data_IF_062586784937
#
_entry.id   IF_062586784937
#
_cell.length_a   1.000
_cell.length_b   1.000
_cell.length_c   1.000
_cell.angle_alpha   90.00
_cell.angle_beta   90.00
_cell.angle_gamma   90.00
#
_symmetry.space_group_name_H-M   'P 1'
#
loop_
_entity.id
_entity.type
_entity.pdbx_description
1 polymer ?
#
# COMPACT_ATOMS: atom_id res chain seq x y z
N UNK A 1 -23.12 29.70 -19.09
CA UNK A 1 -21.62 29.76 -19.36
C UNK A 1 -21.10 29.05 -19.13
N UNK A 2 -20.38 27.82 -19.93
CA UNK A 2 -19.38 26.56 -19.70
C UNK A 2 -18.27 27.32 -18.72
N UNK A 3 -18.21 26.92 -17.47
CA UNK A 3 -17.15 27.21 -16.40
C UNK A 3 -16.18 26.21 -17.37
N UNK A 4 -14.65 27.08 -17.42
CA UNK A 4 -14.04 26.48 -17.62
C UNK A 4 -12.91 26.07 -16.65
N UNK A 5 -13.46 24.84 -16.21
CA UNK A 5 -12.69 23.98 -15.05
C UNK A 5 -11.02 24.01 -15.68
N UNK A 6 -10.76 24.23 -14.98
CA UNK A 6 -8.95 24.36 -14.79
C UNK A 6 -8.40 22.59 -14.75
N UNK A 7 -7.74 22.35 -15.81
CA UNK A 7 -6.80 21.21 -16.10
C UNK A 7 -6.89 20.79 -14.43
N UNK A 8 -6.22 21.21 -13.40
CA UNK A 8 -5.66 20.69 -11.81
C UNK A 8 -7.02 20.28 -11.47
N UNK A 9 -8.09 21.05 -11.57
CA UNK A 9 -9.12 20.48 -11.04
C UNK A 9 -9.79 19.26 -11.52
N UNK A 10 -9.43 19.02 -12.68
CA UNK A 10 -9.98 17.77 -13.07
C UNK A 10 -9.35 16.52 -12.81
N UNK A 11 -8.18 16.43 -12.79
CA UNK A 11 -6.85 15.45 -12.34
C UNK A 11 -7.18 15.28 -10.76
N UNK A 12 -7.02 16.38 -10.06
CA UNK A 12 -7.66 16.33 -8.12
C UNK A 12 -9.25 15.48 -8.46
N UNK A 13 -10.34 16.19 -9.25
CA UNK A 13 -11.58 15.02 -9.25
C UNK A 13 -11.46 13.69 -9.58
N UNK A 14 -10.85 13.61 -10.79
CA UNK A 14 -10.93 11.89 -11.43
C UNK A 14 -9.99 11.28 -10.31
N UNK A 15 -8.94 11.19 -9.48
CA UNK A 15 -8.28 10.45 -8.63
C UNK A 15 -9.21 10.24 -7.71
N UNK A 16 -10.15 11.64 -7.06
CA UNK A 16 -10.71 11.00 -5.54
C UNK A 16 -12.11 10.26 -6.05
N UNK A 17 -12.19 10.61 -7.34
CA UNK A 17 -13.60 9.95 -7.79
C UNK A 17 -13.01 8.26 -8.17
N UNK A 18 -12.13 7.86 -8.46
CA UNK A 18 -11.40 6.43 -8.78
C UNK A 18 -10.93 5.91 -7.21
N UNK A 19 -10.67 7.23 -6.38
CA UNK A 19 -10.49 6.50 -4.91
C UNK A 19 -12.03 6.12 -4.22
N UNK A 20 -12.47 7.00 -4.08
CA UNK A 20 -13.79 6.45 -3.80
C UNK A 20 -14.80 5.27 -4.18
N UNK A 21 -14.47 4.99 -5.96
CA UNK A 21 -14.64 3.82 -6.47
C UNK A 21 -13.55 2.59 -6.12
N UNK A 22 -12.89 2.94 -5.20
CA UNK A 22 -11.78 1.65 -4.69
C UNK A 22 -12.11 1.45 -3.41
N UNK A 23 -12.81 1.80 -2.56
CA UNK A 23 -13.41 1.55 -1.40
C UNK A 23 -14.27 0.28 -1.33
N UNK A 24 -13.97 0.08 -0.48
CA UNK A 24 -15.10 -1.78 -0.46
C UNK A 24 -14.58 -2.57 -1.53
N UNK A 25 -13.67 -2.20 -2.54
CA UNK A 25 -13.24 -3.31 -3.22
C UNK A 25 -12.02 -4.71 -2.19
N UNK A 26 -12.13 -6.06 -3.17
CA UNK A 26 -10.47 -6.26 -2.72
C UNK A 26 -9.71 -5.97 -2.94
N UNK A 27 -8.30 -6.12 -2.20
CA UNK A 27 -7.00 -5.86 -2.55
C UNK A 27 -5.97 -6.88 -2.10
N UNK A 28 -4.83 -6.97 -2.48
CA UNK A 28 -3.88 -7.66 -2.46
C UNK A 28 -2.48 -6.98 -1.88
N UNK A 29 -1.99 -7.32 -0.66
CA UNK A 29 -1.78 -6.59 0.25
C UNK A 29 -0.05 -6.77 0.17
N UNK A 30 0.54 -8.31 -0.58
CA UNK A 30 1.76 -8.23 -0.83
C UNK A 30 1.95 -6.88 -2.41
N UNK A 31 1.22 -6.15 -3.25
CA UNK A 31 1.04 -5.31 -4.10
C UNK A 31 1.65 -4.15 -3.75
N UNK A 32 1.59 -3.32 -4.37
CA UNK A 32 1.73 -1.38 -3.98
C UNK A 32 0.49 -1.14 -3.98
N UNK A 33 0.55 0.02 -3.33
CA UNK A 33 -0.81 1.22 -2.96
C UNK A 33 -1.69 1.48 -4.34
N UNK A 34 -1.63 0.76 -5.25
CA UNK A 34 -1.95 1.44 -7.14
C UNK A 34 -3.25 0.92 -6.83
N UNK A 35 -4.09 2.07 -7.45
CA UNK A 35 -5.24 1.91 -7.39
C UNK A 35 -5.40 0.74 -8.69
N UNK A 36 -5.17 0.33 -9.50
CA UNK A 36 -4.85 -0.71 -10.41
C UNK A 36 -4.87 -1.60 -10.18
N UNK A 37 -4.36 -2.03 -8.85
CA UNK A 37 -4.72 -3.50 -8.08
C UNK A 37 -5.34 -4.29 -7.11
N UNK A 38 -6.24 -2.80 -6.94
CA UNK A 38 -7.83 -3.25 -6.55
C UNK A 38 -8.43 -4.53 -7.75
N UNK A 39 -9.12 -5.40 -6.86
CA UNK A 39 -9.76 -6.24 -7.24
C UNK A 39 -10.87 -6.23 -8.01
N UNK A 40 -11.34 -6.74 -8.80
CA UNK A 40 -12.77 -6.80 -9.39
C UNK A 40 -12.89 -5.81 -10.37
N UNK A 41 -13.78 -5.00 -11.02
CA UNK A 41 -14.34 -4.10 -11.96
C UNK A 41 -14.05 -2.78 -11.29
N UNK A 42 -14.19 -1.62 -11.77
CA UNK A 42 -14.02 -0.07 -11.20
C UNK A 42 -15.35 -0.71 -10.54
N UNK A 43 -15.88 -0.02 -9.24
CA UNK A 43 -17.30 0.19 -8.38
C UNK A 43 -17.81 -1.28 -8.36
N UNK A 44 -16.81 -2.70 -8.40
CA UNK A 44 -17.29 -3.98 -7.55
C UNK A 44 -16.69 -4.21 -6.16
N UNK A 45 -17.70 -3.66 -5.33
CA UNK A 45 -17.52 -3.40 -3.66
C UNK A 45 -17.91 -4.99 -3.50
N UNK A 46 -16.78 -5.20 -2.81
CA UNK A 46 -16.86 -6.95 -1.87
C UNK A 46 -17.72 -6.62 -0.60
N UNK A 47 -18.19 -5.41 -0.08
CA UNK A 47 -18.57 -5.18 0.95
C UNK A 47 -20.36 -4.08 0.77
N UNK A 48 -21.05 -3.95 1.13
CA UNK A 48 -22.25 -3.29 1.39
C UNK A 48 -22.10 -2.11 1.51
N UNK A 49 -22.04 -1.19 0.24
CA UNK A 49 -22.10 0.49 0.71
C UNK A 49 -23.15 1.30 0.24
N UNK A 50 -24.09 2.08 0.84
CA UNK A 50 -25.30 2.56 0.82
C UNK A 50 -25.18 3.83 -0.49
N UNK A 51 -25.44 3.10 -1.71
CA UNK A 51 -25.45 4.41 -3.08
C UNK A 51 -26.80 4.90 -2.83
N UNK A 52 -28.33 4.09 -2.23
CA UNK A 52 -29.16 4.63 -3.04
C UNK A 52 -28.99 5.72 -2.16
N UNK A 53 -28.47 6.13 -1.21
CA UNK A 53 -28.49 7.27 0.02
C UNK A 53 -26.82 8.01 -0.37
N UNK A 54 -26.95 8.95 -1.72
CA UNK A 54 -25.96 9.91 -2.32
C UNK A 54 -26.19 11.31 -1.74
N UNK A 55 -25.29 11.86 -1.57
CA UNK A 55 -25.15 13.67 -1.77
C UNK A 55 -24.11 14.40 -2.30
N UNK A 56 -24.16 15.28 -2.66
CA UNK A 56 -23.01 16.08 -3.61
C UNK A 56 -21.65 16.49 -1.88
N UNK A 57 -20.89 16.19 -2.03
CA UNK A 57 -19.33 16.16 -1.32
C UNK A 57 -18.93 17.40 -1.44
N UNK A 58 -19.24 18.43 -0.41
CA UNK A 58 -18.20 19.69 -0.72
C UNK A 58 -17.20 19.17 0.15
N UNK A 59 -15.61 19.13 -1.40
CA UNK A 59 -14.51 19.08 -0.51
C UNK A 59 -13.52 20.36 -0.73
N UNK A 60 -14.04 21.39 -1.17
CA UNK A 60 -13.63 22.54 -1.02
C UNK A 60 -14.43 23.60 -2.30
N UNK A 61 -14.55 25.40 -1.86
CA UNK A 61 -15.08 26.36 -2.31
C UNK A 61 -15.05 26.13 -4.39
N UNK A 62 -14.36 25.39 -4.54
CA UNK A 62 -14.55 25.10 -6.08
C UNK A 62 -14.56 23.67 -6.52
N UNK A 63 -14.59 22.62 -5.51
CA UNK A 63 -14.78 21.06 -5.66
C UNK A 63 -15.95 21.06 -5.16
N UNK A 64 -16.71 20.17 -5.76
CA UNK A 64 -18.17 19.38 -5.56
C UNK A 64 -18.03 17.91 -5.86
N UNK A 65 -18.13 16.80 -4.90
CA UNK A 65 -17.95 15.60 -5.91
C UNK A 65 -19.84 15.52 -5.84
N UNK A 66 -20.36 14.86 -6.95
CA UNK A 66 -21.73 14.81 -7.01
C UNK A 66 -21.65 13.26 -6.46
N UNK A 67 -22.74 12.85 -5.87
CA UNK A 67 -23.60 11.41 -6.21
C UNK A 67 -22.33 10.26 -4.82
N UNK A 68 -21.76 10.98 -3.72
CA UNK A 68 -21.06 10.02 -2.62
C UNK A 68 -22.03 9.55 -1.75
N UNK A 69 -21.74 8.09 -1.27
CA UNK A 69 -22.63 7.70 -0.45
C UNK A 69 -22.09 8.13 0.99
N UNK A 70 -23.58 8.23 2.22
CA UNK A 70 -23.36 8.79 3.47
C UNK A 70 -22.48 7.78 4.08
N UNK A 71 -22.26 6.52 4.04
CA UNK A 71 -21.28 5.51 4.14
C UNK A 71 -19.63 6.38 3.82
N UNK A 72 -19.71 6.68 3.21
CA UNK A 72 -18.07 7.58 2.99
C UNK A 72 -17.41 8.90 3.35
N UNK A 73 -16.31 9.24 4.06
CA UNK A 73 -16.52 10.66 4.45
C UNK A 73 -15.36 10.89 3.66
N UNK A 74 -15.06 12.32 3.57
CA UNK A 74 -13.86 12.65 2.87
C UNK A 74 -13.67 13.66 3.57
N UNK A 75 -11.89 13.64 4.17
CA UNK A 75 -11.23 14.81 4.97
C UNK A 75 -10.08 15.54 4.86
N UNK A 76 -9.80 17.08 4.96
CA UNK A 76 -8.79 17.13 4.24
C UNK A 76 -7.15 16.91 4.84
N UNK A 77 -6.22 16.73 4.22
CA UNK A 77 -4.83 16.42 4.94
C UNK A 77 -4.16 17.24 5.36
N UNK A 78 -3.36 16.92 5.98
CA UNK A 78 -2.17 17.59 6.21
C UNK A 78 -0.57 17.79 6.35
N UNK A 79 -0.19 18.54 5.87
CA UNK A 79 1.28 18.00 5.34
C UNK A 79 1.89 18.17 6.08
N UNK A 80 2.81 16.69 6.41
CA UNK A 80 4.15 16.71 7.33
C UNK A 80 5.68 16.42 6.88
N UNK A 81 5.96 15.86 7.47
CA UNK A 81 7.49 15.50 7.51
C UNK A 81 7.43 14.21 8.50
N UNK A 82 7.89 12.93 7.84
CA UNK A 82 8.07 12.11 8.05
C UNK A 82 9.34 11.44 8.07
N UNK A 83 9.49 10.99 9.26
CA UNK A 83 11.84 10.14 9.82
C UNK A 83 11.08 9.46 10.68
N UNK A 84 11.44 8.24 9.71
CA UNK A 84 12.11 6.82 10.75
C UNK A 84 13.52 6.61 11.03
N UNK A 85 14.22 6.84 12.20
CA UNK A 85 15.51 7.20 12.42
C UNK A 85 15.68 5.60 12.04
N UNK A 86 17.24 5.36 11.89
CA UNK A 86 17.73 3.48 11.91
C UNK A 86 17.42 2.77 12.68
N UNK A 87 16.40 1.73 11.87
CA UNK A 87 15.60 0.47 12.79
C UNK A 87 15.88 -0.98 12.05
N UNK A 88 15.60 -1.80 12.33
CA UNK A 88 15.64 -3.35 11.61
C UNK A 88 14.45 -3.21 10.71
N UNK A 89 14.88 -4.32 9.44
CA UNK A 89 13.48 -4.48 8.81
C UNK A 89 12.41 -4.64 9.37
N UNK A 90 12.10 -5.77 10.52
CA UNK A 90 11.05 -5.80 11.26
C UNK A 90 10.30 -4.22 11.92
N UNK A 91 11.19 -3.56 12.60
CA UNK A 91 10.64 -2.33 13.09
C UNK A 91 9.80 -1.57 11.80
N UNK A 92 10.64 -1.13 10.46
CA UNK A 92 10.31 -0.31 9.50
C UNK A 92 9.15 -0.90 8.77
N UNK A 93 9.07 -2.74 8.64
CA UNK A 93 7.96 -3.30 8.16
C UNK A 93 6.40 -3.25 8.92
N UNK A 94 7.26 -3.15 10.51
CA UNK A 94 5.71 -3.05 11.27
C UNK A 94 4.93 -1.62 11.27
N UNK A 95 5.96 -0.52 11.01
CA UNK A 95 5.90 1.02 10.92
C UNK A 95 4.64 0.67 9.38
N UNK A 96 4.91 0.63 8.95
CA UNK A 96 4.62 0.33 7.13
C UNK A 96 3.08 -0.34 7.26
N UNK A 97 3.02 -1.73 8.20
CA UNK A 97 1.44 -2.22 8.34
C UNK A 97 1.07 -1.36 8.76
N UNK A 98 0.86 -0.64 10.23
CA UNK A 98 0.57 -0.07 10.95
C UNK A 98 -0.07 1.39 10.57
N UNK A 99 0.80 1.67 9.30
CA UNK A 99 0.47 2.84 8.87
C UNK A 99 -1.16 2.16 7.82
N UNK A 100 -1.06 1.50 7.11
CA UNK A 100 -1.96 0.47 6.58
C UNK A 100 -3.30 -0.01 7.39
N UNK A 101 -3.02 0.21 8.83
CA UNK A 101 -4.14 -0.07 9.66
C UNK A 101 -3.91 -2.19 9.41
N UNK A 102 -2.57 -2.13 9.55
CA UNK A 102 -2.90 -4.13 9.93
C UNK A 102 -2.21 -4.35 10.94
N UNK A 103 -2.24 -5.42 11.57
CA UNK A 103 -1.62 -5.81 13.26
C UNK A 103 -0.54 -6.59 12.51
N UNK A 104 -0.24 -7.20 11.53
CA UNK A 104 0.26 -8.46 11.25
C UNK A 104 1.49 -8.09 10.82
N UNK A 105 2.75 -8.82 11.08
CA UNK A 105 3.82 -8.56 11.10
C UNK A 105 4.58 -9.24 9.94
N UNK A 106 3.71 -9.13 8.61
CA UNK A 106 4.20 -10.10 7.82
C UNK A 106 4.26 -8.72 6.83
N UNK A 107 5.51 -8.30 6.02
CA UNK A 107 6.00 -7.13 5.29
C UNK A 107 4.84 -6.98 4.00
N UNK A 108 4.05 -5.68 3.94
CA UNK A 108 3.41 -5.16 2.89
C UNK A 108 4.08 -5.20 1.36
N UNK A 109 3.75 -5.02 0.24
CA UNK A 109 3.77 -4.92 -1.03
C UNK A 109 4.53 -4.24 -1.10
N UNK A 110 3.90 -2.55 -0.45
CA UNK A 110 3.80 -1.54 -0.43
C UNK A 110 5.34 -1.12 0.31
N UNK A 111 5.34 -1.68 1.79
CA UNK A 111 7.06 -1.90 2.05
C UNK A 111 8.20 -2.52 0.83
N UNK A 112 8.18 -3.67 0.47
CA UNK A 112 8.85 -4.16 -0.31
C UNK A 112 9.11 -3.20 -1.42
N UNK A 113 8.04 -2.81 -2.22
CA UNK A 113 8.24 -1.79 -3.44
C UNK A 113 9.17 -0.36 -3.01
N UNK A 114 9.20 0.05 -1.94
CA UNK A 114 9.70 1.09 -1.62
C UNK A 114 11.07 0.84 -1.36
N UNK A 115 11.64 -0.33 -0.49
CA UNK A 115 13.37 -0.50 -0.35
C UNK A 115 13.49 -1.45 -1.50
N UNK A 116 12.93 -1.60 -2.71
CA UNK A 116 13.26 -2.59 -3.89
C UNK A 116 13.57 -4.33 -3.30
N UNK A 117 12.68 -4.57 -2.26
CA UNK A 117 12.91 -6.12 -1.69
C UNK A 117 12.03 -6.71 -3.05
N UNK A 118 12.55 -7.86 -3.39
CA UNK A 118 11.90 -8.47 -4.27
C UNK A 118 12.40 -10.42 -4.43
N UNK A 119 12.74 -10.32 -2.87
CA UNK A 119 12.66 -11.89 -2.91
C UNK A 119 12.22 -12.36 -1.39
N UNK A 120 11.97 -13.65 -0.71
CA UNK A 120 11.23 -13.67 0.07
C UNK A 120 11.28 -13.33 1.70
N UNK A 121 10.68 -12.46 2.51
CA UNK A 121 10.93 -11.29 3.23
C UNK A 121 12.13 -12.18 4.47
N UNK A 122 11.93 -12.75 4.41
CA UNK A 122 13.13 -13.58 5.30
C UNK A 122 14.36 -13.57 4.88
N UNK A 123 15.14 -13.55 3.30
CA UNK A 123 16.05 -13.52 3.09
C UNK A 123 16.27 -11.97 3.05
N UNK A 124 15.56 -11.37 2.58
CA UNK A 124 15.82 -9.88 2.20
C UNK A 124 15.99 -9.17 3.65
N UNK A 125 14.95 -9.24 4.71
CA UNK A 125 15.46 -9.38 6.54
C UNK A 125 16.82 -9.71 6.49
N UNK A 126 17.03 -11.07 6.51
CA UNK A 126 18.68 -11.78 6.93
C UNK A 126 19.70 -11.00 5.87
N UNK A 127 20.15 -10.42 4.77
CA UNK A 127 20.51 -9.36 3.98
C UNK A 127 20.41 -7.86 4.11
N UNK A 128 19.57 -7.49 5.14
CA UNK A 128 19.05 -6.14 5.95
C UNK A 128 19.93 -5.96 7.49
N UNK A 129 21.33 -4.97 7.00
CA UNK A 129 21.49 -4.53 8.49
C UNK A 129 20.08 -3.31 9.27
N UNK A 130 20.02 -2.28 8.61
CA UNK A 130 19.27 -1.77 9.26
C UNK A 130 18.34 -0.80 7.88
N UNK A 131 17.31 0.10 8.31
CA UNK A 131 16.09 0.77 7.38
C UNK A 131 16.66 2.32 8.02
N UNK A 132 16.33 2.61 6.96
CA UNK A 132 15.61 4.45 7.31
C UNK A 132 15.13 5.13 6.22
N UNK A 133 14.40 5.76 6.84
CA UNK A 133 14.00 7.04 5.88
C UNK A 133 12.85 8.20 5.95
N UNK A 134 13.43 9.17 5.35
CA UNK A 134 12.89 10.78 5.84
C UNK A 134 11.78 10.86 4.09
N UNK A 135 11.08 11.89 4.02
CA UNK A 135 10.20 12.30 2.93
C UNK A 135 9.07 13.31 3.72
N UNK A 136 8.69 13.73 2.82
CA UNK A 136 7.46 14.73 2.58
C UNK A 136 6.18 14.45 2.16
N UNK A 137 5.54 14.26 3.04
CA UNK A 137 3.81 13.55 2.20
C UNK A 137 3.39 14.95 2.23
N UNK A 138 2.28 14.91 1.22
CA UNK A 138 1.19 16.23 0.90
C UNK A 138 0.25 15.62 0.60
N UNK A 139 -0.56 15.08 1.56
CA UNK A 139 -1.66 14.44 1.58
C UNK A 139 -3.18 15.71 1.54
N UNK A 140 -3.85 15.78 0.43
CA UNK A 140 -4.58 16.78 -0.07
C UNK A 140 -5.91 16.41 0.20
N UNK A 141 -6.69 15.20 0.66
CA UNK A 141 -7.45 14.37 1.04
C UNK A 141 -7.29 12.90 1.38
N UNK A 142 -8.02 12.28 2.33
CA UNK A 142 -8.47 11.30 2.98
C UNK A 142 -10.23 11.30 2.41
N UNK A 143 -10.27 10.29 1.41
CA UNK A 143 -11.50 9.13 1.40
C UNK A 143 -11.61 7.86 2.38
N UNK A 144 -12.49 7.33 2.78
CA UNK A 144 -12.67 6.43 3.91
C UNK A 144 -14.09 5.63 3.89
N UNK A 145 -14.31 4.49 4.29
CA UNK A 145 -15.41 4.77 4.13
C UNK A 145 -16.11 4.53 6.09
N UNK A 146 -17.05 5.39 6.51
CA UNK A 146 -17.73 5.84 7.54
C UNK A 146 -18.18 4.75 8.49
N UNK A 147 -18.98 3.48 7.69
CA UNK A 147 -19.48 2.58 7.97
C UNK A 147 -19.18 1.58 9.31
N UNK A 148 -19.26 1.87 10.19
CA UNK A 148 -18.61 1.17 11.35
C UNK A 148 -18.52 -1.17 10.93
N UNK A 149 -19.59 -1.16 10.80
CA UNK A 149 -20.01 -2.04 10.75
C UNK A 149 -20.15 -2.73 9.26
N UNK A 150 -19.03 -3.13 8.33
CA UNK A 150 -18.07 -3.98 6.78
C UNK A 150 -19.50 -5.62 7.18
N UNK A 151 -20.44 -5.29 5.88
CA UNK A 151 -20.97 -6.56 5.64
C UNK A 151 -20.33 -6.85 4.00
N UNK A 152 -19.93 -8.08 3.93
CA UNK A 152 -19.61 -8.83 2.57
C UNK A 152 -21.46 -9.37 2.07
N UNK A 153 -20.78 -9.17 0.69
CA UNK A 153 -22.17 -9.34 0.18
C UNK A 153 -22.02 -11.03 0.12
N UNK A 154 -23.59 -11.43 -0.03
CA UNK A 154 -23.33 -13.08 -0.24
C UNK A 154 -22.75 -13.46 -0.98
N UNK A 155 -22.52 -13.30 -1.95
CA UNK A 155 -21.69 -14.03 -3.09
C UNK A 155 -20.25 -14.38 -2.96
N UNK A 156 -19.85 -13.28 -2.00
CA UNK A 156 -18.86 -13.55 -2.12
C UNK A 156 -18.38 -14.60 -0.57
N UNK A 157 -19.21 -14.18 0.46
CA UNK A 157 -19.82 -15.95 1.46
C UNK A 157 -19.40 -16.90 0.42
N UNK A 158 -20.51 -16.93 -0.40
CA UNK A 158 -20.65 -18.03 -0.17
C UNK A 158 -19.50 -18.79 -1.72
N UNK A 159 -18.56 -17.99 -2.30
CA UNK A 159 -17.63 -18.52 -2.82
C UNK A 159 -16.59 -19.08 -1.57
N UNK A 160 -16.42 -19.21 -0.33
CA UNK A 160 -15.57 -19.66 0.40
C UNK A 160 -15.45 -20.64 0.56
N UNK A 161 -14.24 -21.40 0.03
CA UNK A 161 -14.52 -23.05 -0.44
C UNK A 161 -14.40 -23.75 1.24
N UNK A 162 -15.32 -24.60 1.40
CA UNK A 162 -15.37 -25.30 2.49
C UNK A 162 -14.50 -26.40 3.23
N UNK A 163 -13.50 -27.04 2.32
CA UNK A 163 -12.42 -27.79 2.53
C UNK A 163 -11.22 -26.95 2.20
N UNK A 164 -10.01 -27.92 2.51
CA UNK A 164 -8.69 -27.48 2.14
C UNK A 164 -8.81 -27.62 0.25
N UNK A 165 -8.92 -27.11 -0.22
CA UNK A 165 -9.18 -26.98 -1.82
C UNK A 165 -8.46 -26.77 -2.87
N UNK A 166 -6.73 -26.63 -3.00
CA UNK A 166 -5.72 -25.48 -2.90
C UNK A 166 -5.99 -24.82 -4.31
N UNK A 167 -7.13 -25.18 -5.68
CA UNK A 167 -7.75 -24.42 -6.34
C UNK A 167 -8.39 -23.36 -6.39
N UNK A 168 -9.60 -23.91 -5.84
CA UNK A 168 -10.68 -23.04 -5.38
C UNK A 168 -10.05 -21.89 -4.23
N UNK A 169 -8.99 -22.34 -3.16
CA UNK A 169 -8.67 -21.10 -2.57
C UNK A 169 -7.45 -20.20 -3.18
N UNK A 170 -6.49 -20.51 -3.98
CA UNK A 170 -6.20 -19.72 -4.47
C UNK A 170 -6.68 -18.66 -5.79
N UNK A 171 -7.86 -19.44 -6.32
CA UNK A 171 -9.05 -18.52 -7.29
C UNK A 171 -9.44 -17.95 -6.41
N UNK A 172 -10.15 -17.80 -5.23
CA UNK A 172 -10.33 -16.94 -4.33
C UNK A 172 -9.61 -16.07 -3.55
N UNK A 173 -8.70 -16.42 -3.38
CA UNK A 173 -7.28 -14.95 -3.28
C UNK A 173 -7.43 -14.31 -4.71
N UNK A 174 -7.51 -14.87 -5.91
CA UNK A 174 -7.08 -13.93 -7.10
C UNK A 174 -8.10 -13.05 -7.38
N UNK A 175 -9.35 -13.49 -7.31
CA UNK A 175 -10.53 -12.74 -7.45
C UNK A 175 -10.82 -11.85 -6.46
N UNK A 176 -10.70 -11.97 -5.12
CA UNK A 176 -11.07 -10.85 -4.08
C UNK A 176 -10.10 -10.51 -3.15
N UNK A 177 -8.82 -10.89 -3.49
CA UNK A 177 -7.16 -10.62 -2.90
C UNK A 177 -7.65 -11.29 -1.73
N UNK A 178 -6.69 -10.19 -0.15
CA UNK A 178 -6.54 -10.89 0.83
C UNK A 178 -7.55 -10.02 1.99
N UNK A 179 -7.36 -8.84 1.39
CA UNK A 179 -7.83 -7.85 2.44
C UNK A 179 -8.76 -6.74 1.01
N UNK A 180 -9.90 -5.63 2.02
CA UNK A 180 -10.60 -4.66 1.64
C UNK A 180 -9.77 -3.71 1.86
N UNK A 181 -10.19 -2.31 0.80
CA UNK A 181 -9.72 -1.41 1.12
C UNK A 181 -10.88 -0.44 2.02
N UNK A 182 -10.04 -0.30 2.68
CA UNK A 182 -11.00 1.37 3.49
C UNK A 182 -11.12 2.22 3.85
N UNK A 183 -9.60 2.80 3.24
CA UNK A 183 -8.88 4.34 3.32
C UNK A 183 -8.44 4.56 1.67
N UNK A 184 -8.10 5.54 1.18
CA UNK A 184 -7.67 6.30 0.39
C UNK A 184 -6.99 7.58 0.91
N UNK A 185 -5.70 7.95 0.60
CA UNK A 185 -4.93 8.69 1.26
C UNK A 185 -4.39 9.48 -0.35
N UNK A 186 -5.20 10.55 -1.33
CA UNK A 186 -4.65 11.12 -2.53
C UNK A 186 -3.34 12.41 -2.05
N UNK A 187 -2.94 12.22 -2.53
CA UNK A 187 -1.81 13.73 -2.93
C UNK A 187 -0.39 13.46 -3.43
N UNK A 188 0.92 13.89 -2.97
CA UNK A 188 2.10 13.72 -3.11
C UNK A 188 2.94 13.17 -1.54
N UNK A 189 3.80 12.20 -2.35
CA UNK A 189 5.02 12.42 -1.40
C UNK A 189 6.58 12.26 -1.82
N UNK A 190 7.57 13.06 -1.40
CA UNK A 190 8.69 12.64 -1.83
C UNK A 190 9.94 11.91 -0.75
N UNK A 191 10.20 11.08 -1.29
CA UNK A 191 10.55 10.34 0.34
C UNK A 191 11.94 9.32 -0.34
N UNK A 192 12.96 9.69 0.45
CA UNK A 192 13.81 8.80 0.71
C UNK A 192 14.01 7.81 1.46
N UNK A 193 14.27 6.30 0.64
CA UNK A 193 14.47 5.62 1.70
C UNK A 193 15.64 4.99 1.37
N UNK A 194 16.84 4.57 2.47
CA UNK A 194 18.40 3.81 2.53
C UNK A 194 18.07 2.74 3.36
N UNK A 195 19.12 1.89 2.44
CA UNK A 195 18.63 0.38 2.76
C UNK A 195 20.26 -0.09 3.22
N UNK A 196 21.15 -0.11 4.18
CA UNK A 196 21.46 -0.74 4.94
C UNK A 196 22.04 -2.12 4.34
N UNK A 197 23.01 -2.75 4.19
CA UNK A 197 22.97 -4.48 3.50
C UNK A 197 23.64 -4.91 4.49
N UNK A 198 23.70 -5.52 5.15
CA UNK A 198 24.48 -6.84 6.53
C UNK A 198 26.06 -7.01 6.18
N UNK A 199 26.75 -6.39 5.05
CA UNK A 199 28.09 -6.30 5.05
C UNK A 199 28.42 -5.22 5.57
N UNK A 200 27.66 -4.15 5.10
CA UNK A 200 28.06 -2.61 5.59
C UNK A 200 28.72 -2.28 6.43
N UNK A 201 29.92 -1.73 6.47
CA UNK A 201 30.82 -1.72 7.51
C UNK A 201 30.59 -0.58 8.76
N UNK A 202 29.42 0.58 8.11
CA UNK A 202 28.83 1.34 8.73
C UNK A 202 27.91 1.15 10.10
N UNK A 203 28.24 2.46 11.42
CA UNK A 203 27.74 2.55 12.38
C UNK A 203 25.89 2.72 11.63
N UNK A 204 25.54 2.88 13.17
CA UNK A 204 23.99 3.61 13.18
C UNK A 204 23.76 5.00 13.03
N UNK A 205 25.20 5.44 13.86
CA UNK A 205 25.51 6.77 14.04
C UNK A 205 25.54 7.16 12.43
N UNK A 206 26.72 6.91 11.72
CA UNK A 206 26.91 6.99 10.44
C UNK A 206 25.78 7.25 9.41
N UNK A 207 24.73 6.13 9.72
CA UNK A 207 23.23 6.32 8.53
C UNK A 207 22.85 7.12 9.23
N UNK A 208 22.89 7.55 10.58
CA UNK A 208 22.03 8.62 10.82
C UNK A 208 22.30 10.12 10.01
N UNK A 209 23.70 10.20 10.25
CA UNK A 209 24.93 11.32 9.44
C UNK A 209 24.27 11.47 8.01
N UNK A 210 23.91 10.25 7.82
CA UNK A 210 23.83 10.05 5.94
C UNK A 210 22.96 10.68 5.90
N UNK A 211 21.77 10.18 6.27
CA UNK A 211 20.38 10.45 6.19
C UNK A 211 20.21 11.78 6.06
N UNK A 212 20.87 12.43 7.05
CA UNK A 212 20.71 13.95 7.32
C UNK A 212 20.75 14.38 6.19
N UNK A 213 22.59 13.78 5.86
CA UNK A 213 23.13 14.87 4.46
C UNK A 213 22.26 14.93 3.27
N UNK A 214 21.45 13.72 3.33
CA UNK A 214 20.57 13.67 1.46
C UNK A 214 19.59 14.03 2.03
N UNK A 215 19.17 14.29 3.35
CA UNK A 215 17.66 15.15 3.28
C UNK A 215 17.49 16.46 3.05
N UNK A 216 18.72 16.91 3.32
CA UNK A 216 19.29 18.08 3.43
C UNK A 216 19.98 18.70 2.10
N UNK A 217 20.45 18.03 1.05
CA UNK A 217 20.23 17.94 -0.28
C UNK A 217 19.30 17.76 -0.68
N UNK A 218 18.17 16.75 -0.63
CA UNK A 218 17.22 16.41 -1.26
C UNK A 218 16.04 17.69 -1.62
N UNK A 219 16.02 18.20 -0.08
CA UNK A 219 14.54 18.85 0.48
C UNK A 219 15.18 20.22 0.82
N UNK A 220 16.31 20.98 0.21
CA UNK A 220 16.53 22.36 0.65
C UNK A 220 17.05 23.04 -1.05
N UNK A 221 16.14 24.54 -1.18
CA UNK A 221 16.27 24.78 -2.51
C UNK A 221 17.71 25.45 -2.73
N UNK A 222 18.71 24.65 -2.76
CA UNK A 222 19.63 25.65 -3.08
C UNK A 222 20.06 24.82 -4.76
N UNK A 223 20.36 26.12 -5.94
CA UNK A 223 20.51 25.82 -6.83
C UNK A 223 21.36 24.82 -7.35
N UNK A 224 20.46 23.43 -8.16
CA UNK A 224 21.01 22.84 -9.25
C UNK A 224 22.11 22.02 -8.15
N UNK A 225 22.53 21.45 -7.60
CA UNK A 225 23.69 20.63 -6.98
C UNK A 225 23.23 19.19 -7.19
N UNK A 226 23.83 18.18 -8.48
CA UNK A 226 23.44 16.53 -8.65
C UNK A 226 23.39 16.35 -7.27
N UNK A 227 22.39 15.50 -7.22
CA UNK A 227 21.93 14.56 -6.15
C UNK A 227 22.81 13.00 -6.31
N UNK A 228 24.28 13.54 -6.19
CA UNK A 228 24.99 12.44 -6.14
C UNK A 228 25.02 11.62 -4.73
N UNK A 229 25.24 10.94 -4.58
CA UNK A 229 25.36 10.35 -2.97
C UNK A 229 26.74 10.83 -2.63
N UNK A 230 26.76 11.14 -1.18
CA UNK A 230 28.13 12.03 -0.52
C UNK A 230 29.42 11.45 -0.92
N UNK A 231 30.40 11.67 -1.54
CA UNK A 231 31.34 10.87 -1.77
C UNK A 231 31.74 9.91 -0.47
N UNK A 232 31.79 10.09 0.38
CA UNK A 232 31.75 10.26 1.79
C UNK A 232 31.38 8.35 1.99
N UNK A 233 30.29 7.64 1.46
CA UNK A 233 29.26 6.25 1.77
C UNK A 233 28.86 6.10 0.40
N UNK A 234 29.97 6.43 -1.00
CA UNK A 234 30.07 5.73 -1.85
C UNK A 234 30.69 3.80 -1.51
N UNK A 235 30.05 3.13 -2.32
CA UNK A 235 30.99 2.29 -1.68
C UNK A 235 31.13 1.51 -0.27
N UNK A 236 29.94 1.88 0.48
CA UNK A 236 29.71 1.03 2.27
C UNK A 236 28.78 0.56 2.32
N UNK A 237 28.46 0.21 0.95
CA UNK A 237 27.09 -1.32 0.96
C UNK A 237 25.35 -0.36 1.75
N UNK A 238 25.63 0.61 1.35
CA UNK A 238 24.30 1.25 0.92
C UNK A 238 23.37 1.67 -0.18
N UNK A 239 22.18 1.05 -0.24
CA UNK A 239 21.34 1.74 -0.92
C UNK A 239 20.56 2.76 -0.98
N UNK A 240 20.31 3.69 -1.95
CA UNK A 240 19.68 5.41 -1.79
C UNK A 240 18.59 4.88 -2.56
N UNK A 241 17.28 4.99 -2.04
CA UNK A 241 16.10 5.04 -3.18
C UNK A 241 15.10 5.84 -3.15
N UNK A 242 15.59 6.69 -3.88
CA UNK A 242 13.95 7.97 -4.38
C UNK A 242 13.21 7.60 -4.50
N UNK A 243 12.04 7.97 -4.03
CA UNK A 243 10.76 7.46 -4.54
C UNK A 243 9.70 8.69 -4.47
N UNK A 244 9.11 8.87 -5.45
CA UNK A 244 7.80 10.29 -5.48
C UNK A 244 7.07 9.44 -6.03
N UNK A 245 5.82 9.98 -5.69
CA UNK A 245 4.23 9.42 -6.37
C UNK A 245 3.36 10.91 -6.12
N UNK A 246 2.56 11.20 -7.10
CA UNK A 246 1.48 12.45 -7.10
C UNK A 246 2.63 13.47 -7.10
N UNK A 247 2.47 14.36 -8.21
CA UNK A 247 3.28 15.77 -8.64
C UNK A 247 3.60 15.19 -10.09
N UNK A 248 4.57 16.01 -10.79
CA UNK A 248 5.44 15.86 -12.05
C UNK A 248 6.56 15.36 -11.44
N UNK A 249 6.81 14.10 -11.53
CA UNK A 249 8.01 13.63 -12.02
C UNK A 249 9.49 13.78 -12.23
N UNK A 250 9.04 14.71 -13.39
CA UNK A 250 10.08 15.43 -14.46
C UNK A 250 10.65 16.60 -13.24
N UNK A 251 9.71 17.49 -12.73
CA UNK A 251 10.49 18.68 -11.77
C UNK A 251 11.54 18.54 -10.78
N UNK A 252 12.62 18.37 -10.83
CA UNK A 252 13.68 18.00 -9.99
C UNK A 252 13.55 18.76 -8.69
N UNK A 253 13.31 19.92 -8.90
CA UNK A 253 13.49 20.97 -7.30
C UNK A 253 12.13 20.53 -6.46
N UNK A 254 12.59 20.19 -5.25
CA UNK A 254 11.22 19.49 -4.18
C UNK A 254 9.94 20.71 -3.79
N UNK A 255 10.54 22.30 -3.86
CA UNK A 255 9.44 23.17 -3.67
C UNK A 255 8.67 23.33 -4.94
N UNK A 256 9.25 22.97 -5.76
CA UNK A 256 8.54 23.24 -7.05
C UNK A 256 7.70 22.02 -7.76
N UNK A 257 8.36 20.52 -7.37
CA UNK A 257 7.29 19.67 -7.27
C UNK A 257 6.33 19.90 -6.64
N UNK A 258 6.47 19.93 -5.14
CA UNK A 258 5.36 20.34 -4.28
C UNK A 258 4.08 21.12 -5.08
N UNK A 259 4.54 22.19 -5.34
CA UNK A 259 3.87 23.06 -6.13
C UNK A 259 2.52 22.23 -6.98
N UNK A 260 3.39 21.32 -7.91
CA UNK A 260 2.49 20.65 -8.69
C UNK A 260 1.71 19.00 -8.40
N UNK A 261 1.62 19.09 -6.63
CA UNK A 261 1.08 17.70 -6.18
C UNK A 261 -0.71 18.04 -6.67
N UNK A 262 -1.21 19.39 -6.09
CA UNK A 262 -2.41 19.43 -6.66
C UNK A 262 -2.94 19.31 -7.96
N UNK A 263 -2.32 19.64 -8.75
CA UNK A 263 -2.49 19.36 -10.48
C UNK A 263 -2.42 17.89 -11.30
N UNK A 264 -1.47 17.10 -10.34
CA UNK A 264 -1.43 15.66 -10.85
C UNK A 264 -1.24 14.84 -9.13
N UNK A 265 -2.11 15.21 -8.72
CA UNK A 265 -2.24 14.06 -7.16
C UNK A 265 -2.57 12.43 -7.75
N UNK A 266 -1.48 11.46 -6.68
CA UNK A 266 -2.32 10.08 -6.73
C UNK A 266 -2.29 9.12 -5.32
N UNK A 267 -2.86 8.22 -4.95
CA UNK A 267 -2.54 7.46 -3.74
C UNK A 267 -1.49 7.59 -3.40
N UNK A 268 -1.12 7.82 -2.11
CA UNK A 268 0.02 7.96 -1.32
C UNK A 268 0.25 7.14 -0.46
N UNK A 269 -1.61 6.76 0.29
CA UNK A 269 -1.67 5.77 1.37
C UNK A 269 -2.69 5.30 1.13
N UNK A 270 -2.94 3.83 1.87
CA UNK A 270 -4.08 2.98 1.87
C UNK A 270 -4.12 2.13 3.01
N UNK A 271 -5.43 2.01 3.74
CA UNK A 271 -5.52 1.12 4.86
C UNK A 271 -6.85 0.08 4.10
N UNK A 272 -6.60 -0.68 5.05
CA UNK A 272 -7.14 -2.76 4.87
C UNK A 272 -8.04 -2.95 5.76
N UNK A 273 -8.75 -3.68 5.65
CA UNK A 273 -9.46 -4.70 6.37
C UNK A 273 -9.15 -6.33 6.27
N UNK A 274 -8.60 -7.41 6.64
CA UNK A 274 -8.84 -8.62 6.34
C UNK A 274 -9.95 -9.26 6.03
N UNK A 275 -10.07 -10.16 4.90
CA UNK A 275 -11.15 -10.24 4.38
C UNK A 275 -11.66 -11.60 5.33
N UNK A 276 -11.25 -12.48 5.59
CA UNK A 276 -11.27 -13.20 6.90
C UNK A 276 -11.79 -12.77 7.97
N UNK A 277 -11.48 -11.74 8.44
CA UNK A 277 -12.36 -10.73 9.36
C UNK A 277 -14.01 -10.24 9.32
N UNK A 278 -14.23 -10.46 8.11
CA UNK A 278 -15.64 -10.48 7.93
C UNK A 278 -16.11 -11.74 7.62
N UNK A 279 -16.07 -12.64 7.76
CA UNK A 279 -16.18 -14.05 7.11
C UNK A 279 -16.72 -15.13 8.15
N UNK A 280 -16.72 -14.58 9.32
CA UNK A 280 -17.19 -15.38 10.79
C UNK A 280 -18.72 -15.77 11.05
N UNK A 281 -18.84 -16.85 11.35
CA UNK A 281 -19.83 -17.94 10.89
C UNK A 281 -20.16 -18.55 9.51
N UNK A 282 -18.81 -18.16 8.44
CA UNK A 282 -18.80 -19.07 7.24
C UNK A 282 -18.46 -20.22 7.49
N UNK A 283 -19.08 -21.00 6.48
CA UNK A 283 -18.31 -22.53 6.93
C UNK A 283 -17.21 -22.40 6.11
N UNK A 284 -16.10 -23.31 6.54
CA UNK A 284 -14.49 -23.42 5.64
C UNK A 284 -13.49 -22.29 5.53
N UNK A 285 -14.56 -21.27 6.78
CA UNK A 285 -13.23 -19.93 6.86
C UNK A 285 -12.15 -20.76 7.25
N UNK A 286 -11.61 -21.09 7.89
CA UNK A 286 -10.06 -21.62 8.77
C UNK A 286 -9.59 -22.20 7.78
N UNK A 287 -9.35 -22.75 5.97
CA UNK A 287 -9.51 -23.54 5.37
C UNK A 287 -8.58 -21.97 4.52
N UNK A 288 -9.28 -20.98 4.30
CA UNK A 288 -9.26 -19.40 3.52
C UNK A 288 -8.27 -18.89 4.42
N UNK A 289 -8.41 -18.71 5.49
CA UNK A 289 -7.96 -18.19 6.33
C UNK A 289 -6.19 -18.24 6.43
N UNK A 290 -5.91 -20.12 6.59
CA UNK A 290 -4.48 -20.79 6.79
C UNK A 290 -4.18 -20.37 4.94
N UNK A 291 -4.28 -20.39 4.04
CA UNK A 291 -4.52 -20.43 2.79
C UNK A 291 -4.03 -18.75 2.60
N UNK A 292 -4.59 -17.67 3.36
CA UNK A 292 -4.49 -16.59 3.15
C UNK A 292 -3.14 -16.12 3.51
N UNK A 293 -2.79 -16.43 4.78
CA UNK A 293 -1.65 -17.06 5.72
C UNK A 293 -0.29 -17.18 5.17
N UNK A 294 -0.11 -18.71 5.07
CA UNK A 294 0.46 -18.94 3.78
C UNK A 294 0.84 -17.90 2.44
N UNK A 295 0.14 -17.95 1.57
CA UNK A 295 -0.12 -16.72 1.14
C UNK A 295 0.88 -15.35 0.97
N UNK A 296 0.72 -15.14 2.13
CA UNK A 296 1.32 -13.45 2.97
C UNK A 296 2.61 -14.25 3.14
N UNK A 297 3.17 -15.00 4.24
CA UNK A 297 3.68 -15.18 4.07
C UNK A 297 5.11 -15.80 3.72
N UNK A 298 4.66 -16.80 2.16
CA UNK A 298 5.74 -17.23 1.50
C UNK A 298 5.36 -16.43 -0.02
N UNK A 299 4.40 -15.39 -0.38
CA UNK A 299 4.47 -14.68 -1.81
C UNK A 299 4.60 -15.29 -2.73
N UNK A 300 4.40 -16.69 -2.75
CA UNK A 300 4.41 -17.16 -3.92
C UNK A 300 4.02 -16.81 -5.43
N UNK A 301 4.39 -16.16 -6.84
CA UNK A 301 3.76 -15.74 -7.65
C UNK A 301 1.88 -16.48 -7.79
N UNK A 302 0.81 -15.48 -7.93
CA UNK A 302 -0.17 -15.53 -7.75
C UNK A 302 -0.56 -16.92 -8.99
N UNK A 303 -0.48 -16.86 -9.79
CA UNK A 303 -0.01 -18.30 -10.75
C UNK A 303 0.22 -19.68 -9.79
N UNK A 304 1.53 -19.52 -9.25
CA UNK A 304 1.84 -20.87 -8.98
C UNK A 304 1.35 -21.03 -7.11
N UNK A 305 -0.07 -19.94 -7.09
CA UNK A 305 -0.22 -20.60 -5.70
C UNK A 305 -1.11 -21.78 -5.15
N UNK A 306 -2.07 -22.56 -6.46
CA UNK A 306 -2.75 -23.32 -6.43
C UNK A 306 -1.43 -24.51 -6.09
N UNK A 307 -0.44 -24.50 -6.51
CA UNK A 307 0.51 -25.85 -6.71
C UNK A 307 1.34 -25.47 -5.35
N UNK A 308 1.59 -24.14 -4.83
CA UNK A 308 2.32 -24.39 -3.55
C UNK A 308 1.42 -24.30 -2.49
N UNK A 309 -0.02 -24.25 -2.44
CA UNK A 309 -0.87 -24.66 -1.38
C UNK A 309 -1.15 -26.46 -1.68
N UNK A 310 -1.26 -26.68 -2.66
CA UNK A 310 -0.76 -28.19 -2.41
C UNK A 310 -0.10 -29.16 -1.94
N UNK A 311 1.07 -28.62 -1.98
CA UNK A 311 2.01 -28.51 -1.28
C UNK A 311 2.46 -28.83 0.78
N UNK A 312 1.22 -28.20 0.85
CA UNK A 312 0.90 -27.78 2.50
C UNK A 312 0.45 -28.46 3.22
N UNK A 313 -0.18 -29.29 2.50
CA UNK A 313 -0.72 -31.19 3.59
C UNK A 313 0.10 -32.21 3.56
N UNK A 314 0.20 -32.52 4.79
CA UNK A 314 1.01 -34.00 4.83
C UNK A 314 0.23 -35.21 4.02
N UNK A 315 0.77 -35.49 2.76
CA UNK A 315 0.45 -36.61 1.95
C UNK A 315 0.44 -37.53 3.03
N UNK A 316 -0.02 -38.58 3.97
CA UNK A 316 0.37 -39.50 4.56
C UNK A 316 0.99 -40.48 3.44
N UNK A 317 2.21 -41.03 3.81
CA UNK A 317 2.83 -42.20 2.56
C UNK A 317 1.71 -43.23 3.40
N UNK A 318 1.22 -43.95 2.49
CA UNK A 318 0.72 -44.91 2.46
C UNK A 318 1.20 -46.11 1.45
N UNK A 319 2.46 -46.40 1.35
CA UNK A 319 2.96 -47.60 0.39
C UNK A 319 1.81 -48.75 0.43
N UNK A 320 1.24 -49.11 -0.45
CA UNK A 320 -0.08 -49.72 -0.64
C UNK A 320 0.72 -51.50 -0.32
N UNK A 321 0.51 -51.87 0.72
CA UNK A 321 0.27 -53.38 0.81
C UNK A 321 -0.20 -54.05 -0.10
N UNK A 322 0.67 -55.10 -0.98
CA UNK A 322 0.41 -55.83 -2.38
C UNK A 322 0.74 -57.01 -1.33
#
# INVERSE_FOLDING_TARGET
MKKKMSLGSDALTTTLCNSIQALGRGFDVTSDIRLLYCKGATGSRLVHIDEEHARDLDISHELVLPSVSFDIDCSPGKRSIERIPVCSFHEMAGRFNEKSGISERIPLGSFNGMFNFTGSWQVDAAGTKSLAMVGHFIPLYKVQIAKVNLVLHEEVKRAVPYSWDPASLASFIESYGTHIVTSATIGGRDVVYIRQHQASPLSASDIENYVNDIAYQRFQDSKSTSIAAPLKYKDKDVTVIFRRRGGDDLEQSHAKWAETVQLAPDVINMTFTPIVSLLEGVPGIKHLARAIELYLEYKPPIEDLQYFLDFQIAKGWAPGAE
#
